data_IF_744618522060
#
_entry.id   IF_744618522060
#
_cell.length_a   1.000
_cell.length_b   1.000
_cell.length_c   1.000
_cell.angle_alpha   90.00
_cell.angle_beta   90.00
_cell.angle_gamma   90.00
#
_symmetry.space_group_name_H-M   'P 1'
#
loop_
_entity.id
_entity.type
_entity.pdbx_description
1 polymer ?
#
# COMPACT_ATOMS: atom_id res chain seq x y z
N UNK A 1 5.20 -19.21 25.65
CA UNK A 1 5.42 -17.90 24.68
C UNK A 1 5.28 -18.52 23.53
N UNK A 2 4.10 -18.47 22.89
CA UNK A 2 4.93 -19.90 21.67
C UNK A 2 5.21 -19.11 20.36
N UNK A 3 5.91 -19.87 19.43
CA UNK A 3 6.13 -19.70 18.33
C UNK A 3 4.71 -20.19 17.25
N UNK A 4 4.09 -18.95 17.09
CA UNK A 4 3.21 -18.79 16.15
C UNK A 4 4.16 -18.27 15.09
N UNK A 5 4.40 -18.99 13.92
CA UNK A 5 4.84 -19.03 12.90
C UNK A 5 3.65 -17.91 12.06
N UNK A 6 4.01 -16.64 11.54
CA UNK A 6 2.95 -16.10 11.14
C UNK A 6 2.40 -16.75 9.40
N UNK A 7 1.64 -17.03 9.46
CA UNK A 7 0.84 -18.21 8.09
C UNK A 7 0.62 -17.31 7.49
N UNK A 8 0.96 -16.47 6.60
CA UNK A 8 1.04 -15.48 5.21
C UNK A 8 0.77 -16.34 3.80
N UNK A 9 -0.38 -16.34 3.14
CA UNK A 9 -0.90 -16.85 1.92
C UNK A 9 -0.24 -15.67 0.78
N UNK A 10 0.38 -16.23 -0.62
CA UNK A 10 0.81 -15.41 -1.17
C UNK A 10 -0.30 -15.72 -2.27
N UNK A 11 -1.03 -14.70 -2.78
CA UNK A 11 -1.75 -14.89 -4.35
C UNK A 11 -1.16 -13.89 -5.32
N UNK A 12 -0.89 -14.58 -6.65
CA UNK A 12 -0.48 -13.86 -7.65
C UNK A 12 -2.10 -13.58 -8.18
N UNK A 13 -2.54 -12.39 -8.48
CA UNK A 13 -3.49 -11.95 -9.60
C UNK A 13 -3.13 -12.34 -11.14
N UNK A 14 -4.19 -12.00 -11.93
CA UNK A 14 -4.23 -12.40 -13.00
C UNK A 14 -3.07 -11.10 -13.80
N UNK A 15 -3.04 -9.69 -13.37
CA UNK A 15 -2.30 -8.89 -14.05
C UNK A 15 -1.04 -8.43 -13.00
N UNK A 16 -0.72 -9.46 -12.47
CA UNK A 16 0.70 -9.63 -11.98
C UNK A 16 0.81 -8.97 -10.60
N UNK A 17 -0.47 -8.40 -9.69
CA UNK A 17 -0.38 -8.01 -8.51
C UNK A 17 0.16 -9.00 -7.87
N UNK A 18 1.22 -9.04 -6.66
CA UNK A 18 0.90 -10.35 -5.58
C UNK A 18 -0.19 -9.24 -4.24
N UNK A 19 -1.12 -10.56 -3.84
CA UNK A 19 -1.89 -10.23 -2.53
C UNK A 19 -1.12 -10.66 -1.93
N UNK A 20 -0.52 -10.57 -0.32
CA UNK A 20 -0.26 -11.11 0.74
C UNK A 20 -1.37 -11.22 1.66
N UNK A 21 -2.01 -12.00 2.51
CA UNK A 21 -2.85 -12.22 3.67
C UNK A 21 -2.41 -12.95 4.57
N UNK A 22 -3.05 -12.71 5.69
CA UNK A 22 -2.71 -13.48 6.88
C UNK A 22 -4.37 -13.06 7.27
N UNK A 23 -4.56 -14.63 7.64
CA UNK A 23 -6.19 -14.42 8.71
C UNK A 23 -5.84 -14.79 9.98
N UNK A 24 -6.32 -13.35 10.40
CA UNK A 24 -6.13 -13.56 12.32
C UNK A 24 -7.23 -13.65 13.24
N UNK A 25 -7.28 -15.25 13.54
CA UNK A 25 -8.81 -15.19 14.22
C UNK A 25 -9.08 -14.47 15.56
N UNK A 26 -10.14 -13.79 15.74
CA UNK A 26 -10.50 -13.26 17.05
C UNK A 26 -10.45 -11.73 16.83
N UNK A 27 -9.63 -11.02 15.29
CA UNK A 27 -9.18 -9.35 15.22
C UNK A 27 -11.15 -9.16 14.76
N UNK A 28 -11.10 -7.68 14.98
CA UNK A 28 -12.39 -7.00 14.25
C UNK A 28 -11.92 -6.10 13.56
N UNK A 29 -10.66 -5.72 13.22
CA UNK A 29 -10.39 -4.76 12.46
C UNK A 29 -8.88 -5.07 11.44
N UNK A 30 -8.75 -4.62 10.09
CA UNK A 30 -7.86 -5.46 9.46
C UNK A 30 -6.38 -4.07 9.32
N UNK A 31 -5.49 -4.18 8.87
CA UNK A 31 -4.88 -3.48 8.53
C UNK A 31 -4.04 -4.29 6.69
N UNK A 32 -4.49 -2.50 5.57
CA UNK A 32 -3.85 -2.93 4.30
C UNK A 32 -2.83 -1.81 4.23
N UNK A 33 -1.88 -2.33 3.47
CA UNK A 33 -1.04 -1.73 3.14
C UNK A 33 -0.80 -1.87 1.05
N UNK A 34 -0.19 -0.94 0.91
CA UNK A 34 0.22 -0.93 -0.93
C UNK A 34 1.19 -0.41 -0.61
N UNK A 35 2.30 -1.64 -1.11
CA UNK A 35 3.51 -1.51 -2.43
C UNK A 35 3.94 -1.22 -3.21
N UNK A 36 4.72 0.00 -3.46
CA UNK A 36 5.70 -0.27 -5.09
C UNK A 36 6.93 -0.70 -4.68
N UNK A 37 7.73 -1.21 -5.79
CA UNK A 37 8.94 -1.90 -6.42
C UNK A 37 9.75 -0.49 -6.56
N UNK A 38 9.36 0.83 -6.47
CA UNK A 38 9.78 1.49 -7.05
C UNK A 38 10.23 3.31 -5.97
N UNK A 39 10.95 3.89 -6.00
CA UNK A 39 11.33 5.02 -5.22
C UNK A 39 11.94 5.87 -5.74
N UNK A 40 12.81 6.77 -4.65
CA UNK A 40 13.85 8.11 -5.03
C UNK A 40 14.99 7.21 -5.70
N UNK A 41 15.20 5.95 -5.44
CA UNK A 41 16.39 5.76 -6.38
C UNK A 41 16.71 5.34 -7.62
N UNK A 42 15.30 5.41 -7.97
CA UNK A 42 14.50 5.07 -9.69
C UNK A 42 14.50 6.33 -10.32
N UNK A 43 14.60 7.35 -9.64
CA UNK A 43 14.70 8.69 -10.44
C UNK A 43 15.74 9.14 -11.10
N UNK A 44 15.25 9.88 -12.28
CA UNK A 44 16.95 11.08 -13.04
C UNK A 44 16.56 11.31 -11.69
N UNK A 45 18.29 12.13 -12.00
CA UNK A 45 18.71 13.13 -11.19
C UNK A 45 18.84 14.44 -11.08
N UNK A 46 17.60 14.91 -12.41
CA UNK A 46 16.32 16.03 -12.66
C UNK A 46 15.51 15.85 -11.79
N UNK A 47 14.35 14.76 -11.64
CA UNK A 47 13.14 14.23 -11.05
C UNK A 47 13.40 14.06 -9.90
N UNK A 48 14.78 14.46 -8.87
CA UNK A 48 14.83 13.66 -7.28
C UNK A 48 13.59 14.33 -6.75
N UNK A 49 12.77 13.53 -5.98
CA UNK A 49 11.86 14.08 -5.01
C UNK A 49 10.47 13.68 -5.48
N UNK A 50 10.17 13.29 -6.65
CA UNK A 50 9.15 13.10 -7.46
C UNK A 50 8.33 12.07 -6.71
N UNK A 51 8.57 10.75 -6.24
CA UNK A 51 8.73 9.70 -5.70
C UNK A 51 7.79 10.06 -4.55
N UNK A 52 8.71 11.26 -3.72
CA UNK A 52 7.98 11.61 -2.48
C UNK A 52 6.66 12.63 -2.53
N UNK A 53 6.85 13.61 -3.90
CA UNK A 53 5.58 14.27 -3.96
C UNK A 53 4.64 13.43 -4.22
N UNK A 54 4.61 12.27 -5.37
CA UNK A 54 3.75 11.64 -5.54
C UNK A 54 2.80 11.14 -4.38
N UNK A 55 3.76 10.39 -3.43
CA UNK A 55 3.36 10.10 -2.20
C UNK A 55 2.01 11.30 -1.35
N UNK A 56 2.61 12.31 -1.38
CA UNK A 56 1.54 13.75 -0.68
C UNK A 56 0.54 13.33 -1.72
N UNK A 57 0.93 13.49 -3.41
CA UNK A 57 -0.49 13.72 -4.04
C UNK A 57 -1.52 12.93 -3.98
N UNK A 58 -1.22 11.25 -3.94
CA UNK A 58 -2.37 10.53 -3.52
C UNK A 58 -3.19 11.07 -2.75
N UNK A 59 -2.73 11.48 -1.50
CA UNK A 59 -3.68 11.83 -0.35
C UNK A 59 -4.56 12.90 -0.79
N UNK A 60 -4.49 13.67 -1.94
CA UNK A 60 -4.89 15.04 -2.47
C UNK A 60 -6.16 15.01 -3.60
N UNK A 61 -7.03 13.00 -3.77
CA UNK A 61 -8.43 13.21 -4.34
C UNK A 61 -7.84 12.57 -5.23
N UNK A 62 -9.27 12.22 -5.88
CA UNK A 62 -9.54 11.25 -7.54
C UNK A 62 -10.11 12.32 -8.23
N UNK A 63 -10.86 11.59 -9.27
CA UNK A 63 -11.89 12.01 -10.10
C UNK A 63 -13.34 11.77 -9.09
N UNK A 64 -13.24 10.78 -8.49
CA UNK A 64 -14.23 10.58 -7.52
C UNK A 64 -14.44 10.90 -6.37
N UNK A 65 -13.55 11.51 -5.39
CA UNK A 65 -13.40 11.73 -3.95
C UNK A 65 -12.23 12.78 -3.99
N UNK A 66 -12.56 13.64 -3.62
CA UNK A 66 -12.12 15.32 -3.19
C UNK A 66 -11.37 14.57 -1.93
N UNK A 67 -10.08 15.68 -1.70
CA UNK A 67 -9.26 15.04 0.00
C UNK A 67 -9.84 15.07 0.99
N UNK A 68 -11.09 15.45 1.21
CA UNK A 68 -11.40 15.48 2.57
C UNK A 68 -12.43 14.05 2.58
N UNK A 69 -13.30 13.63 1.22
CA UNK A 69 -14.09 12.77 1.02
C UNK A 69 -12.83 10.97 1.28
N UNK A 70 -11.89 11.03 0.80
CA UNK A 70 -10.67 10.38 0.45
C UNK A 70 -10.04 10.07 1.64
N UNK A 71 -9.44 10.92 2.78
CA UNK A 71 -9.12 10.75 3.69
C UNK A 71 -9.91 11.04 5.12
N UNK A 72 -11.33 10.94 4.89
CA UNK A 72 -12.58 10.36 6.08
C UNK A 72 -11.90 9.39 6.46
N UNK A 73 -11.43 8.95 7.57
CA UNK A 73 -11.88 7.64 8.59
C UNK A 73 -13.13 6.86 8.91
#
# INVERSE_FOLDING_TARGET
MGDEAMHAEITVLSNGVAVISEHLPGRQSVALSLSLGNGSRDQLREENGFAHLLEHMVFKGSLLRDADALNAA
#
